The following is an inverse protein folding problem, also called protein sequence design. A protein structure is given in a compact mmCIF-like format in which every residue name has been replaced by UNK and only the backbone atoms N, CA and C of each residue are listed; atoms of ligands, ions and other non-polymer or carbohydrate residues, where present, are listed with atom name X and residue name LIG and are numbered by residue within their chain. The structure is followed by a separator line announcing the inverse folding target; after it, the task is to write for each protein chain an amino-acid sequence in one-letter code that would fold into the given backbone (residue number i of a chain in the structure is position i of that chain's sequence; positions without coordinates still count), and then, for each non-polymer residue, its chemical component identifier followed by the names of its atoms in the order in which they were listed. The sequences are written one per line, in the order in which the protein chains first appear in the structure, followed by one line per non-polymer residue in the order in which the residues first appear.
data_IF_075618979877
#
_entry.id   IF_075618979877
#
_cell.length_a   1.000
_cell.length_b   1.000
_cell.length_c   1.000
_cell.angle_alpha   90.00
_cell.angle_beta   90.00
_cell.angle_gamma   90.00
#
_symmetry.space_group_name_H-M   'P 1'
#
loop_
_entity.id
_entity.type
_entity.pdbx_description
1 polymer ?
#
# COMPACT_ATOMS: atom_id res chain seq x y z
N UNK A 1 -48.23 8.59 -8.09
CA UNK A 1 -47.15 7.58 -7.23
C UNK A 1 -46.18 9.04 -7.68
N UNK A 2 -46.72 9.87 -6.29
CA UNK A 2 -45.18 10.83 -6.11
C UNK A 2 -43.57 10.21 -5.79
N UNK A 3 -42.98 10.29 -6.97
CA UNK A 3 -41.43 10.17 -7.12
C UNK A 3 -40.53 11.27 -6.20
N UNK A 4 -41.31 12.05 -5.04
CA UNK A 4 -40.41 12.65 -4.54
C UNK A 4 -40.50 12.42 -2.75
N UNK A 5 -41.12 10.81 -2.45
CA UNK A 5 -41.19 10.07 -1.23
C UNK A 5 -40.18 9.22 -1.63
N UNK A 6 -39.54 9.11 -3.03
CA UNK A 6 -38.73 7.68 -2.82
C UNK A 6 -37.37 8.30 -2.56
N UNK A 7 -36.76 7.63 -1.86
CA UNK A 7 -35.42 7.90 -0.78
C UNK A 7 -34.38 7.11 -2.45
N UNK A 8 -33.20 8.07 -2.47
CA UNK A 8 -32.61 7.57 -3.54
C UNK A 8 -31.62 6.57 -2.75
N UNK A 9 -31.57 6.60 -1.99
CA UNK A 9 -30.39 5.33 -0.89
C UNK A 9 -31.04 3.96 -1.43
N UNK A 10 -32.61 4.01 -0.76
CA UNK A 10 -33.44 2.76 -1.37
C UNK A 10 -33.38 2.66 -2.84
N UNK A 11 -34.01 3.64 -3.80
CA UNK A 11 -33.98 3.28 -5.05
C UNK A 11 -32.60 2.36 -5.15
N UNK A 12 -31.24 2.95 -5.22
CA UNK A 12 -29.83 2.59 -5.70
C UNK A 12 -29.68 1.10 -4.94
N UNK A 13 -30.33 1.21 -3.86
CA UNK A 13 -29.89 -0.09 -2.73
C UNK A 13 -30.65 -1.59 -3.35
N UNK A 14 -31.93 -1.24 -3.88
CA UNK A 14 -33.17 -1.59 -4.10
C UNK A 14 -33.04 -1.94 -5.43
N UNK A 15 -32.44 -1.10 -6.12
CA UNK A 15 -32.24 -1.18 -7.31
C UNK A 15 -31.08 -2.58 -7.93
N UNK A 16 -30.07 -2.46 -7.23
CA UNK A 16 -28.90 -3.28 -7.62
C UNK A 16 -29.42 -4.98 -6.99
N UNK A 17 -29.82 -4.96 -5.51
CA UNK A 17 -30.80 -6.04 -5.01
C UNK A 17 -31.73 -6.79 -6.37
N UNK A 18 -32.30 -5.96 -6.67
CA UNK A 18 -33.43 -6.70 -7.45
C UNK A 18 -32.90 -6.39 -8.95
N UNK A 19 -31.86 -5.83 -9.90
CA UNK A 19 -31.15 -6.31 -10.98
C UNK A 19 -30.48 -7.35 -10.93
N UNK A 20 -29.58 -7.73 -9.73
CA UNK A 20 -28.57 -8.68 -9.13
C UNK A 20 -29.79 -10.32 -9.49
N UNK A 21 -31.23 -10.00 -8.95
CA UNK A 21 -31.89 -11.52 -8.87
C UNK A 21 -32.12 -11.54 -9.92
N UNK A 22 -32.46 -10.88 -10.78
CA UNK A 22 -33.12 -10.46 -12.15
C UNK A 22 -31.87 -11.34 -12.93
N UNK A 23 -30.72 -10.80 -12.76
CA UNK A 23 -29.68 -11.55 -13.54
C UNK A 23 -29.59 -13.22 -13.05
N UNK A 24 -29.38 -13.11 -12.15
CA UNK A 24 -29.44 -14.75 -11.18
C UNK A 24 -30.53 -15.51 -11.99
N UNK A 25 -31.96 -15.28 -12.02
CA UNK A 25 -32.98 -16.02 -12.29
C UNK A 25 -32.75 -16.24 -14.00
N UNK A 26 -31.91 -15.14 -14.49
CA UNK A 26 -31.70 -15.53 -16.45
C UNK A 26 -30.80 -16.15 -16.27
N UNK A 27 -29.63 -16.12 -15.18
CA UNK A 27 -28.69 -17.23 -15.72
C UNK A 27 -28.50 -18.25 -14.85
N UNK A 28 -29.07 -18.81 -14.45
CA UNK A 28 -29.15 -19.38 -13.31
C UNK A 28 -27.88 -19.59 -12.12
N UNK A 29 -28.64 -20.77 -11.47
CA UNK A 29 -26.98 -20.93 -10.11
C UNK A 29 -26.31 -21.10 -10.79
N UNK A 30 -25.91 -22.40 -11.54
CA UNK A 30 -24.99 -23.23 -12.02
C UNK A 30 -23.71 -22.11 -12.46
N UNK A 31 -24.35 -21.83 -13.66
CA UNK A 31 -23.87 -20.22 -14.79
C UNK A 31 -23.03 -19.69 -13.29
N UNK A 32 -23.66 -18.82 -12.32
CA UNK A 32 -23.15 -17.87 -11.35
C UNK A 32 -22.08 -18.61 -10.61
N UNK A 33 -22.10 -19.82 -10.24
CA UNK A 33 -20.94 -20.71 -9.42
C UNK A 33 -19.74 -21.03 -10.30
N UNK A 34 -20.14 -21.41 -11.66
CA UNK A 34 -18.93 -21.49 -12.67
C UNK A 34 -18.14 -20.18 -12.95
N UNK A 35 -18.92 -18.95 -13.19
CA UNK A 35 -18.37 -17.77 -13.16
C UNK A 35 -17.72 -17.76 -11.94
N UNK A 36 -18.08 -17.64 -10.71
CA UNK A 36 -17.09 -17.10 -9.35
C UNK A 36 -16.09 -18.11 -9.28
N UNK A 37 -15.94 -19.27 -9.40
CA UNK A 37 -14.82 -20.49 -9.79
C UNK A 37 -14.20 -19.46 -10.77
N UNK A 38 -14.38 -19.53 -12.07
CA UNK A 38 -13.67 -19.22 -13.18
C UNK A 38 -12.90 -18.01 -12.88
N UNK A 39 -13.38 -16.94 -12.44
CA UNK A 39 -13.01 -15.93 -11.61
C UNK A 39 -11.40 -15.84 -10.68
N UNK A 40 -11.55 -16.56 -9.90
CA UNK A 40 -11.03 -17.42 -8.73
C UNK A 40 -9.80 -17.93 -9.31
N UNK A 41 -10.07 -18.82 -10.26
CA UNK A 41 -9.41 -19.55 -10.45
C UNK A 41 -7.98 -18.88 -12.20
N UNK A 42 -8.50 -18.33 -12.51
CA UNK A 42 -7.86 -17.15 -13.41
C UNK A 42 -7.25 -16.35 -12.56
N UNK A 43 -7.66 -15.65 -11.35
CA UNK A 43 -6.72 -14.68 -10.65
C UNK A 43 -5.61 -15.70 -10.24
N UNK A 44 -5.75 -17.20 -9.94
CA UNK A 44 -5.00 -17.71 -8.89
C UNK A 44 -4.01 -18.13 -9.81
N UNK A 45 -4.13 -18.03 -11.58
CA UNK A 45 -3.26 -18.62 -12.23
C UNK A 45 -2.45 -17.21 -13.06
N UNK A 46 -3.40 -16.12 -12.91
CA UNK A 46 -2.70 -14.98 -12.91
C UNK A 46 -1.42 -14.80 -12.04
N UNK A 47 -1.83 -14.47 -10.90
CA UNK A 47 -0.66 -14.75 -10.00
C UNK A 47 -0.06 -15.61 -9.71
N UNK A 48 -0.07 -16.45 -10.28
CA UNK A 48 1.27 -18.13 -10.33
C UNK A 48 2.13 -17.28 -11.76
N UNK A 49 1.34 -17.28 -13.26
CA UNK A 49 2.49 -17.31 -14.16
C UNK A 49 2.66 -15.95 -14.36
N UNK A 50 1.89 -14.60 -14.03
CA UNK A 50 2.37 -12.94 -14.41
C UNK A 50 4.11 -12.92 -14.72
N UNK A 51 4.82 -13.56 -13.31
CA UNK A 51 5.74 -13.09 -13.34
C UNK A 51 7.11 -13.50 -14.14
N UNK A 52 6.19 -15.27 -14.53
CA UNK A 52 7.06 -15.47 -15.88
C UNK A 52 6.90 -15.12 -16.92
N UNK A 53 5.63 -15.00 -17.82
CA UNK A 53 5.05 -14.45 -18.77
C UNK A 53 5.78 -12.48 -18.55
N UNK A 54 6.24 -12.18 -17.88
CA UNK A 54 6.38 -10.89 -17.86
C UNK A 54 7.96 -10.63 -18.37
N UNK A 55 8.79 -11.82 -17.66
CA UNK A 55 10.25 -11.90 -17.69
C UNK A 55 10.27 -12.20 -18.86
N UNK A 56 9.76 -13.40 -19.75
CA UNK A 56 10.21 -14.55 -21.01
C UNK A 56 9.32 -13.56 -21.92
N UNK A 57 8.37 -13.06 -22.35
CA UNK A 57 7.91 -12.39 -23.11
C UNK A 57 7.61 -10.81 -23.11
N UNK A 58 7.09 -10.52 -22.27
CA UNK A 58 6.55 -8.71 -21.69
C UNK A 58 7.99 -7.74 -21.69
N UNK A 59 8.72 -8.06 -21.10
CA UNK A 59 9.87 -7.51 -20.66
C UNK A 59 11.04 -7.01 -22.54
N UNK A 60 10.59 -7.76 -23.10
CA UNK A 60 10.93 -7.61 -24.34
C UNK A 60 10.56 -6.25 -25.50
N UNK A 61 9.39 -6.02 -24.90
CA UNK A 61 8.66 -4.97 -25.72
C UNK A 61 8.22 -3.66 -25.21
N UNK A 62 8.37 -4.03 -23.56
CA UNK A 62 7.82 -2.60 -22.04
C UNK A 62 9.17 -3.01 -21.48
N UNK A 63 9.99 -2.00 -21.10
CA UNK A 63 11.47 -1.16 -20.67
C UNK A 63 10.94 -1.87 -19.16
N UNK A 64 10.16 -1.16 -18.71
CA UNK A 64 9.45 -0.88 -17.56
C UNK A 64 8.86 -1.85 -16.23
N UNK A 65 9.67 -2.77 -15.87
CA UNK A 65 8.92 -3.87 -14.90
C UNK A 65 7.91 -3.58 -14.03
N UNK A 66 7.32 -2.48 -13.88
CA UNK A 66 6.19 -3.18 -13.23
C UNK A 66 4.52 -2.59 -13.85
N UNK A 67 4.78 -2.20 -15.04
CA UNK A 67 4.42 -1.51 -16.21
C UNK A 67 3.81 -3.59 -17.01
N UNK A 68 5.59 -3.89 -17.01
CA UNK A 68 5.15 -5.45 -17.99
C UNK A 68 4.63 -6.08 -17.19
N UNK A 69 4.65 -6.45 -15.45
CA UNK A 69 4.16 -7.18 -14.72
C UNK A 69 2.50 -7.01 -14.79
N UNK A 70 2.29 -6.20 -14.87
CA UNK A 70 0.61 -5.76 -14.88
C UNK A 70 0.15 -5.87 -16.37
N UNK A 71 0.90 -5.91 -17.29
CA UNK A 71 0.37 -6.11 -18.62
C UNK A 71 0.01 -7.59 -18.75
N UNK A 72 1.45 -8.37 -18.30
CA UNK A 72 1.59 -9.56 -18.36
C UNK A 72 0.40 -10.29 -17.64
N UNK A 73 0.09 -9.80 -15.81
CA UNK A 73 -1.11 -10.34 -15.15
C UNK A 73 -2.16 -10.02 -15.51
N UNK A 74 -2.52 -8.81 -16.57
CA UNK A 74 -3.66 -8.94 -17.89
C UNK A 74 -4.01 -9.38 -18.11
N UNK A 75 -3.17 -9.97 -19.60
CA UNK A 75 -2.93 -11.08 -20.47
C UNK A 75 -3.45 -12.35 -19.56
N UNK A 76 -2.63 -12.63 -19.02
CA UNK A 76 -3.01 -14.43 -18.52
C UNK A 76 -4.08 -14.65 -17.86
N UNK A 77 -4.49 -13.37 -16.87
CA UNK A 77 -6.09 -13.48 -16.65
C UNK A 77 -6.89 -13.65 -17.32
N UNK A 78 -6.65 -12.86 -18.21
CA UNK A 78 -7.44 -12.28 -19.58
C UNK A 78 -7.91 -14.00 -20.33
N UNK A 79 -6.58 -15.02 -20.50
CA UNK A 79 -6.44 -15.88 -21.44
C UNK A 79 -7.05 -16.90 -20.47
N UNK A 80 -6.62 -16.89 -19.36
CA UNK A 80 -7.10 -18.49 -18.20
C UNK A 80 -9.41 -18.06 -18.46
N UNK A 81 -9.51 -16.69 -18.38
CA UNK A 81 -11.00 -16.29 -18.31
C UNK A 81 -11.35 -17.11 -19.55
N UNK A 82 -10.93 -16.62 -20.48
CA UNK A 82 -10.97 -17.44 -21.78
C UNK A 82 -11.00 -19.03 -21.57
N UNK A 83 -10.29 -19.58 -21.22
CA UNK A 83 -10.01 -21.01 -21.69
C UNK A 83 -10.91 -21.51 -20.90
N UNK A 84 -11.46 -21.40 -19.53
CA UNK A 84 -12.26 -21.64 -18.39
C UNK A 84 -13.30 -20.91 -18.98
N UNK A 85 -13.47 -20.44 -19.44
CA UNK A 85 -15.55 -19.86 -19.93
C UNK A 85 -15.32 -20.30 -21.22
N UNK A 86 -14.58 -21.17 -21.93
CA UNK A 86 -14.82 -22.07 -23.35
C UNK A 86 -15.36 -23.87 -22.65
N UNK A 87 -14.62 -24.20 -21.68
CA UNK A 87 -14.92 -25.14 -20.38
C UNK A 87 -16.41 -25.26 -20.13
N UNK A 88 -16.56 -23.82 -19.28
CA UNK A 88 -18.03 -23.43 -19.14
C UNK A 88 -19.43 -23.79 -19.68
N UNK A 89 -19.08 -23.30 -21.09
CA UNK A 89 -20.11 -23.87 -22.03
C UNK A 89 -20.37 -25.07 -22.28
N UNK A 90 -19.35 -25.98 -22.19
CA UNK A 90 -19.31 -26.87 -22.57
C UNK A 90 -20.42 -27.96 -21.33
N UNK A 91 -19.73 -27.89 -19.81
CA UNK A 91 -20.40 -28.00 -18.54
C UNK A 91 -21.74 -28.01 -18.63
N UNK A 92 -21.98 -26.44 -19.01
CA UNK A 92 -23.21 -26.02 -18.81
C UNK A 92 -24.65 -26.05 -20.05
N UNK A 93 -23.49 -26.76 -20.94
CA UNK A 93 -24.84 -27.61 -22.04
C UNK A 93 -24.94 -29.36 -21.45
N UNK A 94 -24.06 -29.80 -20.93
CA UNK A 94 -24.29 -31.04 -20.47
C UNK A 94 -25.73 -30.62 -19.12
N UNK A 95 -25.72 -29.85 -18.55
CA UNK A 95 -26.56 -29.48 -17.13
C UNK A 95 -27.94 -29.41 -17.96
N UNK A 96 -27.91 -28.46 -18.75
CA UNK A 96 -29.45 -28.24 -19.53
C UNK A 96 -29.86 -29.76 -20.38
N UNK A 97 -29.28 -30.88 -20.19
CA UNK A 97 -29.90 -32.21 -20.72
C UNK A 97 -31.09 -32.66 -19.21
N UNK A 98 -30.51 -32.91 -17.75
CA UNK A 98 -30.98 -32.73 -17.04
C UNK A 98 -32.72 -32.48 -16.71
N UNK A 99 -33.12 -31.37 -17.30
CA UNK A 99 -33.78 -31.00 -17.27
C UNK A 99 -35.01 -30.14 -16.02
N UNK A 100 -33.88 -30.03 -14.90
CA UNK A 100 -33.84 -29.87 -13.65
C UNK A 100 -33.97 -27.72 -13.69
N UNK A 101 -33.98 -26.89 -15.15
CA UNK A 101 -33.44 -26.05 -15.46
C UNK A 101 -34.66 -24.91 -14.58
N UNK A 102 -35.85 -24.93 -14.09
CA UNK A 102 -36.50 -24.10 -12.83
C UNK A 102 -35.84 -24.02 -11.89
N UNK A 103 -35.53 -25.26 -11.31
CA UNK A 103 -34.75 -25.44 -9.85
C UNK A 103 -33.38 -24.72 -9.85
N UNK A 104 -33.37 -23.97 -10.97
CA UNK A 104 -31.51 -23.91 -10.79
C UNK A 104 -31.85 -21.99 -11.12
N UNK A 105 -32.83 -21.86 -11.98
CA UNK A 105 -33.10 -20.25 -11.97
C UNK A 105 -33.76 -19.70 -10.58
N UNK A 106 -34.68 -20.69 -9.91
CA UNK A 106 -35.23 -20.30 -8.31
C UNK A 106 -33.69 -20.14 -7.34
N UNK A 107 -32.83 -21.17 -7.44
CA UNK A 107 -31.46 -20.84 -6.77
C UNK A 107 -30.90 -19.43 -7.09
N UNK A 108 -30.92 -19.26 -8.61
CA UNK A 108 -30.12 -18.56 -9.26
C UNK A 108 -30.29 -17.07 -8.86
N UNK A 109 -31.78 -17.13 -8.52
CA UNK A 109 -32.38 -15.83 -7.98
C UNK A 109 -32.39 -15.59 -6.41
N UNK A 110 -32.19 -16.49 -5.67
CA UNK A 110 -31.64 -16.52 -4.34
C UNK A 110 -30.34 -16.18 -4.21
N UNK A 111 -29.44 -17.26 -4.84
CA UNK A 111 -27.73 -16.40 -5.15
C UNK A 111 -27.50 -14.54 -5.71
N UNK A 112 -28.72 -14.24 -6.06
CA UNK A 112 -28.27 -13.24 -7.16
C UNK A 112 -28.77 -11.87 -5.82
N UNK A 113 -30.28 -12.39 -5.28
CA UNK A 113 -30.87 -11.14 -3.86
C UNK A 113 -29.31 -11.34 -3.27
N UNK A 114 -28.64 -12.52 -2.80
CA UNK A 114 -27.32 -12.78 -1.86
C UNK A 114 -26.44 -11.82 -2.07
N UNK A 115 -25.88 -11.95 -3.41
CA UNK A 115 -24.54 -11.23 -4.20
C UNK A 115 -25.08 -9.89 -4.37
N UNK A 116 -26.40 -9.23 -4.18
CA UNK A 116 -27.13 -7.67 -4.16
C UNK A 116 -27.11 -7.20 -2.92
N UNK A 117 -27.43 -8.09 -1.83
CA UNK A 117 -26.79 -7.63 -0.65
C UNK A 117 -25.87 -7.27 -0.19
N UNK A 118 -24.96 -8.06 -0.52
CA UNK A 118 -23.39 -8.31 -0.30
C UNK A 118 -22.47 -7.00 -1.09
N UNK A 119 -22.86 -6.82 -2.25
CA UNK A 119 -22.94 -5.31 -3.20
C UNK A 119 -23.32 -4.08 -2.54
N UNK A 120 -24.33 -4.72 -2.05
CA UNK A 120 -24.88 -3.10 -1.36
C UNK A 120 -24.55 -2.65 0.20
N UNK A 121 -23.78 -4.07 0.72
CA UNK A 121 -22.84 -3.37 1.99
C UNK A 121 -21.76 -3.00 1.67
N UNK A 122 -20.95 -3.52 0.69
CA UNK A 122 -19.81 -3.42 0.30
C UNK A 122 -20.20 -1.34 -0.36
N UNK A 123 -20.91 -1.04 -1.19
CA UNK A 123 -21.43 0.28 -1.26
C UNK A 123 -21.93 0.64 0.02
N UNK A 124 -22.46 0.76 1.04
CA UNK A 124 -22.47 1.33 2.21
C UNK A 124 -21.22 1.30 2.73
N UNK A 125 -20.17 0.07 3.13
CA UNK A 125 -19.06 0.30 3.56
C UNK A 125 -18.11 1.51 2.68
N UNK A 126 -18.21 1.53 1.49
CA UNK A 126 -17.44 2.86 0.98
C UNK A 126 -18.14 4.25 1.11
N UNK A 127 -19.57 4.06 0.90
CA UNK A 127 -20.52 5.63 1.66
C UNK A 127 -19.74 5.95 3.04
N UNK A 128 -19.48 5.10 3.77
CA UNK A 128 -19.08 5.60 5.13
C UNK A 128 -17.78 6.14 4.97
N UNK A 129 -16.64 6.07 4.48
CA UNK A 129 -15.51 6.32 3.66
C UNK A 129 -15.87 7.99 3.86
N UNK A 130 -16.78 8.82 3.21
CA UNK A 130 -17.22 9.94 3.03
C UNK A 130 -17.55 10.61 4.42
N UNK A 131 -16.75 11.87 4.55
CA UNK A 131 -17.25 12.07 5.88
C UNK A 131 -18.30 12.93 5.96
N UNK A 132 -19.62 12.61 7.20
CA UNK A 132 -20.51 13.84 7.21
C UNK A 132 -21.80 12.99 6.32
N UNK A 133 -21.31 11.36 5.22
CA UNK A 133 -22.57 10.99 4.93
C UNK A 133 -23.68 10.54 5.90
N UNK A 134 -23.55 10.31 7.11
CA UNK A 134 -24.72 10.04 7.62
C UNK A 134 -25.51 10.99 8.49
N UNK A 135 -25.43 12.33 8.11
CA UNK A 135 -26.12 13.53 8.60
C UNK A 135 -26.59 13.99 7.10
N UNK A 136 -26.63 13.13 5.92
CA UNK A 136 -27.93 13.67 5.09
C UNK A 136 -28.91 13.19 5.57
N UNK A 137 -30.13 14.43 5.18
CA UNK A 137 -31.57 13.60 5.62
C UNK A 137 -32.14 12.60 4.63
N UNK A 138 -31.13 11.71 3.58
CA UNK A 138 -31.48 11.23 2.30
C UNK A 138 -31.07 9.79 3.26
N UNK A 139 -29.99 9.55 3.87
CA UNK A 139 -29.27 8.58 4.30
C UNK A 139 -30.29 8.30 5.78
N UNK A 140 -30.47 9.21 6.68
CA UNK A 140 -31.54 9.11 7.70
C UNK A 140 -32.87 8.21 7.53
N UNK A 141 -33.35 9.06 6.64
CA UNK A 141 -34.36 8.47 5.97
C UNK A 141 -34.81 7.03 5.34
N UNK A 142 -33.50 6.56 4.88
CA UNK A 142 -33.84 5.27 4.23
C UNK A 142 -34.18 4.21 5.26
N UNK A 143 -34.88 3.48 4.44
CA UNK A 143 -35.79 1.99 5.12
C UNK A 143 -34.19 0.97 5.07
N UNK A 144 -33.40 0.67 3.77
CA UNK A 144 -32.45 0.01 3.57
C UNK A 144 -31.25 0.44 4.13
N UNK A 145 -30.81 1.40 4.16
CA UNK A 145 -29.48 1.51 4.52
C UNK A 145 -29.11 0.96 6.07
N UNK A 146 -30.48 0.58 6.69
CA UNK A 146 -29.83 0.25 8.41
C UNK A 146 -29.26 -1.44 7.92
N UNK A 147 -29.84 -1.96 7.35
CA UNK A 147 -30.21 -3.49 6.83
C UNK A 147 -28.76 -3.65 6.37
N UNK A 148 -28.70 -2.93 5.51
CA UNK A 148 -27.39 -2.86 4.28
C UNK A 148 -25.45 -2.62 5.28
N UNK A 149 -26.17 -1.50 6.19
CA UNK A 149 -25.32 -1.30 7.19
C UNK A 149 -24.64 -2.17 8.74
N UNK A 150 -25.97 -2.61 8.80
CA UNK A 150 -25.80 -4.09 9.76
C UNK A 150 -25.09 -5.13 8.98
N UNK A 151 -24.97 -5.76 7.98
CA UNK A 151 -24.57 -6.44 7.18
C UNK A 151 -22.75 -6.32 6.66
N UNK A 152 -22.68 -4.87 6.56
CA UNK A 152 -21.42 -4.38 6.18
C UNK A 152 -20.84 -4.00 7.51
N UNK A 153 -21.33 -4.27 8.72
CA UNK A 153 -20.73 -4.69 10.05
C UNK A 153 -20.59 -5.81 10.49
N UNK A 154 -21.13 -6.73 10.04
CA UNK A 154 -20.95 -8.12 9.90
C UNK A 154 -19.99 -8.49 9.35
N UNK A 155 -19.51 -8.06 7.87
CA UNK A 155 -18.67 -8.22 7.37
C UNK A 155 -16.78 -7.80 8.01
N UNK A 156 -17.21 -6.25 8.39
CA UNK A 156 -15.64 -5.83 9.25
C UNK A 156 -15.46 -6.45 10.10
N UNK A 157 -16.08 -7.27 11.07
CA UNK A 157 -16.20 -7.79 12.37
C UNK A 157 -15.10 -9.14 11.74
N UNK A 158 -14.77 -9.68 10.45
CA UNK A 158 -14.55 -10.95 9.82
C UNK A 158 -12.76 -10.26 9.23
N UNK A 159 -12.70 -8.93 8.94
CA UNK A 159 -11.62 -8.69 8.60
C UNK A 159 -10.51 -8.82 9.83
N UNK A 160 -9.30 -9.15 9.43
CA UNK A 160 -8.33 -9.16 10.13
C UNK A 160 -7.64 -7.63 11.10
N UNK A 161 -7.28 -7.28 12.60
CA UNK A 161 -7.36 -5.96 12.97
C UNK A 161 -6.40 -5.39 12.58
N UNK A 162 -5.45 -5.55 11.45
CA UNK A 162 -4.50 -4.60 10.96
C UNK A 162 -5.34 -3.90 10.13
N UNK A 163 -6.26 -4.63 9.40
CA UNK A 163 -6.96 -3.52 8.12
C UNK A 163 -8.36 -2.70 8.94
N UNK A 164 -8.37 -3.17 9.73
CA UNK A 164 -9.27 -2.94 10.99
C UNK A 164 -9.06 -1.39 11.22
N UNK A 165 -7.73 -1.00 11.29
CA UNK A 165 -6.83 0.19 12.32
C UNK A 165 -6.82 0.97 10.66
N UNK A 166 -6.52 0.41 9.80
CA UNK A 166 -6.43 1.33 9.02
C UNK A 166 -8.18 2.13 8.49
N UNK A 167 -8.67 1.51 8.50
CA UNK A 167 -10.41 1.47 8.58
C UNK A 167 -10.80 2.94 9.03
N UNK A 168 -10.64 2.39 10.49
CA UNK A 168 -11.00 2.92 11.57
C UNK A 168 -10.29 4.50 11.37
N UNK A 169 -8.50 4.78 11.23
CA UNK A 169 -8.15 5.96 11.18
C UNK A 169 -8.87 7.03 9.72
N UNK A 170 -9.34 6.09 8.95
CA UNK A 170 -10.18 7.07 7.48
C UNK A 170 -11.49 7.40 7.91
N UNK A 171 -11.63 6.25 9.02
CA UNK A 171 -13.37 6.69 9.41
C UNK A 171 -13.46 7.62 10.43
N UNK A 172 -12.92 7.84 11.76
CA UNK A 172 -12.56 8.78 12.15
C UNK A 172 -11.32 9.37 12.82
N UNK A 173 -10.94 10.38 12.05
CA UNK A 173 -9.54 10.95 11.26
C UNK A 173 -9.37 11.89 12.64
N UNK A 174 -10.33 12.13 14.06
CA UNK A 174 -9.77 12.90 15.20
C UNK A 174 -9.44 11.94 16.11
N UNK A 175 -9.05 10.77 15.59
CA UNK A 175 -9.07 9.29 16.78
C UNK A 175 -8.07 8.82 16.16
N UNK A 176 -6.31 9.00 17.24
CA UNK A 176 -4.81 9.24 17.25
C UNK A 176 -4.78 7.81 16.87
N UNK A 177 -5.14 6.51 16.00
CA UNK A 177 -4.53 5.43 15.75
C UNK A 177 -3.17 5.20 16.59
N UNK A 178 -2.70 4.31 17.81
CA UNK A 178 -1.33 4.38 17.74
C UNK A 178 -1.27 3.09 17.55
N UNK A 179 -0.41 2.72 16.68
CA UNK A 179 -0.25 1.17 16.09
C UNK A 179 0.52 0.75 16.83
N UNK A 180 0.25 -0.34 17.74
CA UNK A 180 1.76 -1.17 18.54
C UNK A 180 2.66 -1.49 17.59
N UNK A 181 3.56 -0.35 17.50
CA UNK A 181 5.22 -0.26 17.48
C UNK A 181 5.67 -1.67 16.96
N UNK A 182 5.67 -2.71 16.02
CA UNK A 182 6.59 -3.56 15.92
C UNK A 182 7.45 -3.30 16.89
N UNK A 183 7.98 -3.63 17.92
CA UNK A 183 9.41 -4.11 18.99
C UNK A 183 10.15 -4.71 18.12
N UNK A 184 11.03 -3.99 17.54
CA UNK A 184 12.76 -5.20 17.09
C UNK A 184 12.13 -6.38 18.58
N UNK A 185 12.27 -7.51 18.20
CA UNK A 185 12.47 -8.49 19.21
C UNK A 185 13.47 -8.14 20.18
N UNK A 186 13.38 -7.62 21.23
CA UNK A 186 14.60 -7.38 22.22
C UNK A 186 14.22 -8.41 22.89
N UNK A 187 14.26 -9.70 22.98
CA UNK A 187 14.63 -10.48 24.25
C UNK A 187 15.60 -10.75 25.27
N UNK A 188 15.05 -9.07 25.82
CA UNK A 188 16.21 -9.01 27.39
C UNK A 188 15.35 -9.64 28.41
N UNK A 189 15.78 -10.87 28.22
CA UNK A 189 15.81 -11.64 29.75
C UNK A 189 15.14 -10.58 30.87
N UNK A 190 13.76 -11.38 31.14
CA UNK A 190 13.21 -10.82 32.23
C UNK A 190 14.12 -11.10 33.50
N UNK A 191 14.52 -10.02 34.50
CA UNK A 191 14.90 -9.60 35.65
C UNK A 191 14.19 -8.38 36.57
N UNK A 192 13.02 -8.75 37.39
CA UNK A 192 12.14 -8.25 38.39
C UNK A 192 13.47 -7.24 38.72
N UNK A 193 12.35 -5.69 38.86
CA UNK A 193 13.12 -5.08 39.43
C UNK A 193 13.95 -4.52 41.25
N UNK A 194 14.10 -5.61 41.92
CA UNK A 194 14.40 -4.92 43.29
C UNK A 194 15.54 -4.20 43.03
N UNK A 195 15.18 -2.90 43.47
CA UNK A 195 15.71 -1.89 43.32
C UNK A 195 16.57 -2.03 44.99
N UNK A 196 17.95 -2.37 44.23
CA UNK A 196 19.01 -2.09 45.50
C UNK A 196 20.09 -1.10 46.05
N UNK A 197 19.63 -1.17 46.79
CA UNK A 197 20.62 0.46 47.50
C UNK A 197 22.09 0.52 47.61
N UNK A 198 22.76 -0.54 46.85
CA UNK A 198 23.85 -0.69 46.62
C UNK A 198 24.97 0.26 45.93
N UNK A 199 24.48 1.11 44.75
CA UNK A 199 25.40 1.83 44.59
C UNK A 199 25.60 3.35 45.19
N UNK A 200 25.79 3.62 46.27
CA UNK A 200 26.03 4.46 47.21
C UNK A 200 27.06 4.58 47.71
N UNK A 201 27.03 2.99 47.97
CA UNK A 201 28.31 2.91 48.85
C UNK A 201 29.55 2.73 47.82
N UNK A 202 29.39 2.73 46.65
CA UNK A 202 30.51 2.30 45.53
C UNK A 202 31.44 3.38 45.50
N UNK A 203 31.14 4.53 45.49
CA UNK A 203 31.63 5.87 45.33
C UNK A 203 32.42 5.90 46.25
N UNK A 204 32.60 5.57 47.66
CA UNK A 204 33.65 5.80 48.62
C UNK A 204 34.70 5.58 48.52
N UNK A 205 34.54 3.93 47.81
CA UNK A 205 35.81 2.67 48.60
C UNK A 205 37.02 2.95 46.93
N UNK A 206 36.31 3.68 45.87
CA UNK A 206 37.64 4.13 44.53
C UNK A 206 38.90 4.68 44.66
N UNK A 207 39.07 5.64 45.42
CA UNK A 207 39.90 6.55 45.80
C UNK A 207 41.36 6.04 46.00
N UNK A 208 41.45 4.33 46.77
CA UNK A 208 42.82 3.75 47.08
C UNK A 208 43.51 3.35 46.01
N UNK A 209 43.65 3.47 44.77
CA UNK A 209 44.04 2.99 43.54
C UNK A 209 44.80 3.98 42.21
N UNK A 210 45.67 4.83 42.57
CA UNK A 210 46.02 5.72 41.55
C UNK A 210 47.48 5.68 41.59
N UNK A 211 48.54 4.67 41.27
CA UNK A 211 49.41 5.00 41.03
C UNK A 211 50.43 3.67 39.98
N UNK A 212 49.65 2.94 39.75
CA UNK A 212 50.40 1.44 39.02
C UNK A 212 49.59 2.35 37.30
N UNK A 213 48.78 2.35 36.77
CA UNK A 213 48.07 2.88 35.54
C UNK A 213 48.99 3.58 34.61
N UNK A 214 49.86 4.74 35.10
CA UNK A 214 50.41 5.62 34.40
C UNK A 214 51.27 5.67 34.03
N UNK A 215 52.42 4.70 34.77
CA UNK A 215 53.86 4.01 34.16
C UNK A 215 53.63 3.24 33.01
N UNK A 216 52.71 2.34 33.26
CA UNK A 216 52.27 1.41 31.78
C UNK A 216 52.20 2.28 30.10
N UNK A 217 50.97 2.82 30.64
CA UNK A 217 50.86 3.75 29.51
C UNK A 217 52.35 4.64 28.92
N UNK A 218 53.13 5.29 29.66
CA UNK A 218 54.05 5.99 29.52
C UNK A 218 55.83 5.05 28.59
N UNK A 219 55.12 3.20 28.92
CA UNK A 219 56.02 2.57 28.32
C UNK A 219 55.40 2.62 26.72
N UNK A 220 54.25 2.12 26.36
CA UNK A 220 52.85 1.87 25.83
C UNK A 220 53.69 3.05 24.30
N UNK A 221 53.50 4.44 24.72
CA UNK A 221 53.68 5.78 24.16
C UNK A 221 55.10 5.61 23.21
N UNK A 222 56.23 5.23 24.21
CA UNK A 222 57.32 5.65 23.74
C UNK A 222 57.92 4.20 22.68
N UNK A 223 57.33 2.76 22.95
CA UNK A 223 57.39 1.99 22.29
C UNK A 223 56.67 2.30 20.73
N UNK A 224 55.81 2.71 20.71
CA UNK A 224 54.89 3.09 19.59
C UNK A 224 55.68 4.64 18.46
N UNK A 225 55.78 5.43 19.26
CA UNK A 225 56.57 6.60 19.28
C UNK A 225 58.28 5.96 18.06
N UNK A 226 58.66 4.87 18.07
CA UNK A 226 59.67 4.57 17.90
C UNK A 226 59.52 3.64 16.67
N UNK A 227 58.40 2.59 16.94
CA UNK A 227 57.83 2.41 15.55
C UNK A 227 57.31 2.81 14.43
N UNK A 228 56.59 4.30 14.18
CA UNK A 228 56.13 5.10 13.52
C UNK A 228 57.48 6.12 12.74
N UNK A 229 58.91 5.62 13.59
CA UNK A 229 59.72 6.29 12.49
C UNK A 229 60.83 5.47 11.74
N UNK A 230 60.43 4.47 12.03
CA UNK A 230 61.18 3.33 11.58
C UNK A 230 60.30 2.76 10.21
N UNK A 231 58.67 3.37 9.93
CA UNK A 231 58.12 3.09 8.62
C UNK A 231 58.02 4.01 7.46
N UNK A 232 58.57 5.60 7.93
CA UNK A 232 59.14 6.76 6.55
C UNK A 232 60.42 6.55 6.00
N UNK A 233 60.53 5.00 4.98
CA UNK A 233 61.38 4.98 4.14
C UNK A 233 61.32 5.82 2.80
N UNK A 234 62.07 5.56 1.96
CA UNK A 234 62.40 7.22 1.25
C UNK A 234 61.44 7.62 -0.19
N UNK A 235 60.28 7.09 0.06
CA UNK A 235 58.88 7.09 -1.05
C UNK A 235 58.39 8.53 -0.99
N UNK A 236 58.58 8.91 0.12
CA UNK A 236 58.10 10.57 0.46
C UNK A 236 58.78 11.93 -0.52
N UNK A 237 59.76 11.53 -0.98
CA UNK A 237 60.32 12.66 -2.09
C UNK A 237 59.94 12.26 -3.24
N UNK A 238 59.10 11.10 -4.19
CA UNK A 238 58.34 10.95 -5.10
C UNK A 238 57.31 11.43 -5.19
N UNK A 239 55.96 11.89 -4.08
CA UNK A 239 54.89 12.08 -4.23
C UNK A 239 54.90 14.35 -4.68
N UNK A 240 56.17 14.51 -3.89
CA UNK A 240 56.33 16.01 -4.14
C UNK A 240 56.27 16.64 -5.87
N UNK A 241 57.22 15.59 -6.69
CA UNK A 241 57.64 15.83 -8.00
C UNK A 241 56.46 15.40 -8.72
N UNK A 242 55.63 14.65 -8.45
CA UNK A 242 53.60 14.54 -9.41
C UNK A 242 53.04 15.46 -9.00
N UNK A 243 52.81 16.42 -8.15
CA UNK A 243 52.10 17.79 -8.03
C UNK A 243 52.54 18.59 -8.65
N UNK A 244 53.56 18.77 -9.16
CA UNK A 244 54.27 20.28 -9.78
C UNK A 244 53.81 19.92 -11.25
N UNK A 245 53.70 18.62 -11.52
CA UNK A 245 53.35 18.48 -12.94
C UNK A 245 51.53 18.40 -13.89
N UNK A 246 50.84 18.61 -12.80
CA UNK A 246 49.51 18.74 -12.90
C UNK A 246 49.47 20.19 -13.09
N UNK A 247 49.68 21.25 -12.91
CA UNK A 247 49.25 22.80 -12.81
C UNK A 247 49.96 23.46 -14.03
N UNK A 248 50.18 23.04 -14.94
CA UNK A 248 50.34 23.38 -16.55
C UNK A 248 49.06 22.64 -17.41
N UNK A 249 48.26 22.57 -17.52
CA UNK A 249 47.26 22.02 -18.19
C UNK A 249 46.19 23.62 -18.20
N UNK A 250 46.56 24.68 -18.61
CA UNK A 250 45.58 25.65 -18.96
C UNK A 250 44.43 25.38 -19.97
N UNK A 251 43.39 25.35 -19.71
CA UNK A 251 42.04 24.88 -20.46
C UNK A 251 41.75 26.43 -21.58
N UNK A 252 42.28 26.87 -22.06
CA UNK A 252 41.47 27.97 -22.93
C UNK A 252 40.47 27.05 -23.31
N UNK A 253 39.40 27.99 -22.73
CA UNK A 253 38.37 27.80 -23.51
C UNK A 253 37.63 28.81 -23.30
N UNK A 254 36.90 29.81 -24.22
CA UNK A 254 36.39 30.87 -24.39
C UNK A 254 34.80 31.18 -22.99
N UNK A 255 35.20 32.29 -22.92
CA UNK A 255 34.04 33.06 -21.89
C UNK A 255 32.88 33.63 -22.98
N UNK A 256 31.93 33.11 -23.53
CA UNK A 256 31.01 33.53 -24.19
C UNK A 256 30.07 34.49 -22.64
N UNK A 257 29.90 35.47 -22.77
CA UNK A 257 29.61 36.07 -21.44
C UNK A 257 27.93 36.14 -21.63
N UNK A 258 27.66 36.45 -20.57
CA UNK A 258 25.91 36.03 -20.17
C UNK A 258 26.31 38.05 -19.52
N UNK A 259 25.07 38.67 -20.43
CA UNK A 259 24.78 40.08 -20.05
C UNK A 259 23.25 39.82 -18.41
N UNK A 260 24.27 40.79 -17.78
CA UNK A 260 23.82 41.19 -16.24
C UNK A 260 23.03 42.31 -16.32
N UNK A 261 21.89 42.52 -16.95
CA UNK A 261 20.56 43.51 -16.31
C UNK A 261 19.71 43.19 -15.56
N UNK A 262 19.59 43.40 -14.14
CA UNK A 262 18.19 43.20 -13.32
C UNK A 262 17.84 44.60 -13.64
N UNK A 263 16.43 44.86 -13.39
CA UNK A 263 15.38 45.62 -12.83
C UNK A 263 15.25 46.53 -13.41
N UNK A 264 13.79 46.76 -13.32
CA UNK A 264 12.66 47.91 -13.75
C UNK A 264 11.84 47.63 -14.65
N UNK A 265 11.28 46.84 -14.87
CA UNK A 265 9.85 46.40 -15.70
C UNK A 265 8.20 46.07 -15.06
N UNK A 266 7.83 46.37 -13.85
CA UNK A 266 6.58 46.23 -13.74
C UNK A 266 5.73 47.13 -15.48
N UNK A 267 5.50 45.96 -15.74
CA UNK A 267 3.97 46.87 -17.15
C UNK A 267 2.42 47.29 -16.31
N UNK A 268 2.57 48.11 -16.18
CA UNK A 268 0.99 48.16 -15.60
C UNK A 268 -0.25 48.26 -16.19
N UNK A 269 -0.55 47.56 -16.91
CA UNK A 269 -1.88 47.61 -17.41
C UNK A 269 -3.28 46.52 -16.94
N UNK A 270 -4.48 46.76 -16.39
CA UNK A 270 -5.19 47.98 -16.20
C UNK A 270 -6.21 47.06 -15.22
N UNK A 271 -6.53 47.81 -13.96
CA UNK A 271 -7.83 47.85 -13.43
C UNK A 271 -8.70 48.50 -14.10
N UNK A 272 -9.56 48.05 -15.14
CA UNK A 272 -10.89 48.89 -15.49
C UNK A 272 -11.81 48.68 -14.25
N UNK A 273 -12.11 49.72 -13.09
CA UNK A 273 -12.99 50.00 -12.32
C UNK A 273 -14.84 49.39 -12.98
N UNK A 274 -15.19 49.21 -12.49
CA UNK A 274 -16.47 49.13 -11.58
C UNK A 274 -16.95 50.43 -12.32
N UNK A 275 -18.02 50.30 -12.66
CA UNK A 275 -19.59 51.05 -12.48
C UNK A 275 -19.65 52.05 -12.78
N UNK A 276 -21.67 52.65 -12.50
CA UNK A 276 -22.68 52.00 -11.75
C UNK A 276 -23.51 51.12 -12.81
#
# INVERSE_FOLDING_TARGET
MDLQGLNIFDLGLGGIVLISAIIGIARGLLREMLSLVAWVAALWAAFTFAEMVSQQFVQQVISDKHIAYIASFGSVFLLALFLIGLLNLLITSLFKATGLGGFDRLLGMLFGLARGAIIGAVLIFFARLYPGIEKLPSWQQSQLVPGFSNLANWGIKRIPEHVRAYADSWMNPNEVVILPAQTPNTERQNHPATIELSSLNAVENSQAARPQLSAEQARQQSAQSNALSNIAGPEAENAGLRLESLQDQNYEGEIEAVPEEAESGIAPLQLESLQP
#
